data_IF_293122672269
#
_entry.id   IF_293122672269
#
_cell.length_a   1.000
_cell.length_b   1.000
_cell.length_c   1.000
_cell.angle_alpha   90.00
_cell.angle_beta   90.00
_cell.angle_gamma   90.00
#
_symmetry.space_group_name_H-M   'P 1'
#
loop_
_entity.id
_entity.type
_entity.pdbx_description
1 polymer ?
#
# COMPACT_ATOMS: atom_id res chain seq x y z
N UNK A 1 67.67 -5.73 22.10
CA UNK A 1 68.64 -6.55 22.16
C UNK A 1 67.16 -7.90 21.73
N UNK A 2 67.15 -7.89 20.49
CA UNK A 2 68.25 -8.64 19.86
C UNK A 2 67.89 -10.09 20.40
N UNK A 3 66.40 -11.42 20.06
CA UNK A 3 66.22 -11.83 18.76
C UNK A 3 65.26 -12.70 19.07
N UNK A 4 64.03 -12.81 18.21
CA UNK A 4 63.42 -13.67 17.05
C UNK A 4 64.62 -14.90 16.93
N UNK A 5 64.00 -16.02 17.58
CA UNK A 5 64.79 -17.52 17.47
C UNK A 5 63.42 -18.28 17.81
N UNK A 6 62.53 -18.35 17.35
CA UNK A 6 61.89 -19.51 16.58
C UNK A 6 62.15 -20.87 17.02
N UNK A 7 60.95 -21.64 16.65
CA UNK A 7 61.20 -22.71 16.86
C UNK A 7 60.80 -24.03 17.52
N UNK A 8 59.91 -25.14 17.45
CA UNK A 8 59.36 -26.22 18.18
C UNK A 8 58.49 -26.08 19.04
N UNK A 9 57.30 -26.18 19.11
CA UNK A 9 56.52 -27.21 19.07
C UNK A 9 55.10 -26.76 18.56
N UNK A 10 55.42 -27.16 16.92
CA UNK A 10 54.07 -27.98 15.94
C UNK A 10 54.73 -29.38 16.41
N UNK A 11 53.41 -30.31 16.92
CA UNK A 11 52.74 -31.17 16.86
C UNK A 11 51.62 -31.66 17.68
N UNK A 12 50.17 -31.64 17.10
CA UNK A 12 49.27 -33.03 17.87
C UNK A 12 48.36 -32.37 18.55
N UNK A 13 47.17 -31.63 17.94
CA UNK A 13 45.95 -32.32 17.71
C UNK A 13 45.10 -31.48 16.72
N UNK A 14 45.43 -31.72 15.76
CA UNK A 14 44.35 -31.65 13.99
C UNK A 14 44.45 -32.93 13.70
N UNK A 15 43.27 -33.84 13.94
CA UNK A 15 42.73 -34.81 13.28
C UNK A 15 41.53 -35.19 13.86
N UNK A 16 40.44 -34.56 13.39
CA UNK A 16 38.91 -35.51 13.21
C UNK A 16 38.13 -34.23 13.11
N UNK A 17 37.61 -33.87 11.75
CA UNK A 17 36.87 -35.05 10.76
C UNK A 17 36.05 -35.58 11.19
N UNK A 18 34.68 -35.16 10.45
CA UNK A 18 34.67 -34.88 9.43
C UNK A 18 32.79 -34.17 9.05
N UNK A 19 32.74 -33.41 8.00
CA UNK A 19 31.79 -33.68 6.73
C UNK A 19 30.61 -32.32 7.60
N UNK A 20 29.99 -31.45 6.57
CA UNK A 20 29.19 -31.59 5.68
C UNK A 20 29.67 -29.82 5.46
N UNK A 21 30.18 -29.06 4.34
CA UNK A 21 30.07 -29.14 3.01
C UNK A 21 28.29 -28.02 2.96
N UNK A 22 28.84 -26.90 2.62
CA UNK A 22 28.11 -25.89 1.35
C UNK A 22 26.78 -25.08 1.30
N UNK A 23 27.03 -24.22 1.57
CA UNK A 23 25.18 -22.96 1.04
C UNK A 23 24.55 -22.45 2.07
N UNK A 24 24.41 -21.54 0.96
CA UNK A 24 23.04 -20.45 1.87
C UNK A 24 23.67 -19.96 3.16
N UNK A 25 23.42 -18.03 2.65
CA UNK A 25 22.96 -17.33 1.87
C UNK A 25 21.57 -17.60 2.14
N UNK A 26 20.97 -17.61 3.15
CA UNK A 26 19.03 -17.80 3.28
C UNK A 26 19.01 -16.26 4.21
N UNK A 27 18.65 -15.14 3.77
CA UNK A 27 17.24 -14.67 3.45
C UNK A 27 17.22 -13.75 4.55
N UNK A 28 17.75 -12.18 5.04
CA UNK A 28 16.60 -11.86 5.71
C UNK A 28 15.65 -11.46 5.32
N UNK A 29 14.76 -12.39 5.72
CA UNK A 29 13.47 -12.62 5.84
C UNK A 29 12.69 -10.91 6.64
N UNK A 30 13.08 -9.76 5.98
CA UNK A 30 12.58 -8.24 6.09
C UNK A 30 10.86 -8.80 5.42
N UNK A 31 10.35 -9.84 6.56
CA UNK A 31 8.90 -9.84 6.39
C UNK A 31 8.60 -8.61 6.78
N UNK A 32 8.02 -8.15 5.53
CA UNK A 32 6.73 -6.92 6.00
C UNK A 32 5.86 -6.72 7.64
N UNK A 33 5.99 -5.57 7.99
CA UNK A 33 4.55 -5.19 9.29
C UNK A 33 3.51 -6.26 9.28
N UNK A 34 4.08 -7.49 9.82
CA UNK A 34 2.59 -8.17 10.85
C UNK A 34 2.76 -7.12 12.30
N UNK A 35 2.24 -5.77 12.07
CA UNK A 35 2.34 -5.80 13.46
C UNK A 35 0.98 -6.92 14.54
N UNK A 36 1.92 -7.33 15.03
CA UNK A 36 1.73 -8.43 16.08
C UNK A 36 1.16 -7.50 16.84
N UNK A 37 -0.24 -7.81 17.65
CA UNK A 37 -0.96 -6.87 18.28
C UNK A 37 -0.51 -6.35 19.35
N UNK A 38 -0.36 -5.17 19.48
CA UNK A 38 0.53 -4.92 20.99
C UNK A 38 0.07 -4.75 21.65
N UNK A 39 -1.64 -5.18 22.08
CA UNK A 39 -2.41 -5.42 23.18
C UNK A 39 -3.42 -6.44 23.03
N UNK A 40 -3.69 -7.18 23.67
CA UNK A 40 -4.35 -8.48 24.11
C UNK A 40 -5.60 -7.94 25.07
N UNK A 41 -7.07 -8.31 24.71
CA UNK A 41 -7.16 -9.05 23.66
C UNK A 41 -7.70 -8.75 22.20
N UNK A 42 -7.71 -10.05 21.63
CA UNK A 42 -8.28 -9.57 20.19
C UNK A 42 -9.62 -9.83 20.33
N UNK A 43 -10.07 -8.63 20.20
CA UNK A 43 -11.33 -9.01 20.00
C UNK A 43 -12.10 -9.38 18.66
N UNK A 44 -12.37 -10.67 18.39
CA UNK A 44 -13.05 -11.02 16.50
C UNK A 44 -14.50 -10.02 16.82
N UNK A 45 -13.83 -9.72 15.23
CA UNK A 45 -15.12 -8.49 14.23
C UNK A 45 -16.62 -9.08 14.97
N UNK A 46 -17.54 -8.33 15.59
CA UNK A 46 -19.04 -8.97 15.72
C UNK A 46 -19.72 -8.96 14.85
N UNK A 47 -20.40 -10.21 13.97
CA UNK A 47 -20.95 -9.56 12.50
C UNK A 47 -22.34 -8.40 12.41
N UNK A 48 -22.38 -7.68 12.09
CA UNK A 48 -23.20 -6.42 11.85
C UNK A 48 -24.46 -6.70 10.75
N UNK A 49 -25.51 -6.25 11.41
CA UNK A 49 -26.87 -6.41 10.51
C UNK A 49 -27.04 -5.35 9.48
N UNK A 50 -26.64 -5.53 7.70
CA UNK A 50 -26.30 -5.14 7.27
C UNK A 50 -27.49 -4.86 5.94
N UNK A 51 -27.66 -3.64 5.55
CA UNK A 51 -28.88 -4.09 4.30
C UNK A 51 -28.14 -4.52 3.19
N UNK A 52 -27.23 -4.79 3.01
CA UNK A 52 -26.61 -5.85 1.78
C UNK A 52 -26.16 -7.34 1.86
N UNK A 53 -27.10 -7.66 3.09
CA UNK A 53 -26.35 -8.84 4.05
C UNK A 53 -27.67 -9.67 3.18
N UNK A 54 -26.96 -11.15 3.09
CA UNK A 54 -28.27 -11.74 2.03
C UNK A 54 -28.07 -12.05 0.79
N UNK A 55 -28.72 -13.16 0.38
CA UNK A 55 -28.90 -13.33 -0.96
C UNK A 55 -29.93 -12.22 -2.40
N UNK A 56 -30.75 -11.56 -0.82
CA UNK A 56 -31.59 -10.60 -1.68
C UNK A 56 -31.19 -9.04 -1.23
N UNK A 57 -30.14 -9.12 -0.52
CA UNK A 57 -29.89 -7.97 0.04
C UNK A 57 -29.47 -6.63 -0.67
N UNK A 58 -29.86 -5.12 -0.65
CA UNK A 58 -29.45 -4.09 -1.47
C UNK A 58 -28.59 -2.98 -0.54
N UNK A 59 -28.08 -2.39 -1.21
CA UNK A 59 -26.86 -1.11 -0.65
C UNK A 59 -28.35 -0.21 -0.93
N UNK A 60 -27.83 1.08 0.25
CA UNK A 60 -28.51 1.79 0.80
C UNK A 60 -27.36 3.07 -0.09
N UNK A 61 -28.02 3.97 -1.35
CA UNK A 61 -27.87 4.52 -2.28
C UNK A 61 -27.28 5.75 -1.25
N UNK A 62 -27.89 6.34 -0.50
CA UNK A 62 -27.87 7.50 0.26
C UNK A 62 -26.65 7.13 1.47
N UNK A 63 -26.68 5.70 2.16
CA UNK A 63 -25.43 6.14 2.40
C UNK A 63 -24.07 5.47 1.95
N UNK A 64 -23.98 5.59 0.67
CA UNK A 64 -22.57 4.95 0.22
C UNK A 64 -22.54 6.39 -0.39
N UNK A 65 -23.68 7.38 -0.73
CA UNK A 65 -22.82 8.75 -0.79
C UNK A 65 -22.58 9.20 0.65
N UNK A 66 -23.09 8.99 1.59
CA UNK A 66 -22.11 9.04 3.13
C UNK A 66 -20.53 9.05 3.01
N UNK A 67 -20.82 7.62 2.70
CA UNK A 67 -19.66 6.93 2.93
C UNK A 67 -18.65 7.53 1.67
N UNK A 68 -18.75 7.99 0.81
CA UNK A 68 -17.50 8.58 -0.78
C UNK A 68 -17.41 9.86 0.03
N UNK A 69 -18.55 10.88 0.75
CA UNK A 69 -18.14 12.10 1.39
C UNK A 69 -17.04 11.89 2.72
N UNK A 70 -16.68 10.14 3.39
CA UNK A 70 -15.78 10.06 4.16
C UNK A 70 -14.51 10.29 3.82
N UNK A 71 -14.48 9.57 2.66
CA UNK A 71 -13.27 8.64 2.19
C UNK A 71 -12.91 10.21 1.75
N UNK A 72 -13.38 11.05 0.83
CA UNK A 72 -12.99 12.47 0.15
C UNK A 72 -12.35 13.15 1.51
N UNK A 73 -13.04 13.73 2.33
CA UNK A 73 -12.47 14.47 3.71
C UNK A 73 -11.42 13.72 4.60
N UNK A 74 -11.47 12.33 4.76
CA UNK A 74 -10.76 11.53 5.90
C UNK A 74 -9.88 10.36 4.97
N UNK A 75 -9.94 9.83 4.15
CA UNK A 75 -9.54 8.67 3.63
C UNK A 75 -8.18 9.16 2.66
N UNK A 76 -8.69 9.51 1.50
CA UNK A 76 -7.90 9.91 0.53
C UNK A 76 -6.74 11.31 0.41
N UNK A 77 -6.62 11.54 1.72
CA UNK A 77 -5.09 11.79 1.81
C UNK A 77 -3.46 10.63 2.07
N UNK A 78 -4.34 9.90 2.34
CA UNK A 78 -3.16 8.62 2.77
C UNK A 78 -3.52 7.33 2.01
N UNK A 79 -5.36 6.90 1.51
CA UNK A 79 -5.20 5.21 0.84
C UNK A 79 -5.76 5.85 -0.57
N UNK A 80 -5.43 5.51 -1.70
CA UNK A 80 -6.22 5.70 -2.89
C UNK A 80 -6.94 4.80 -3.15
N UNK A 81 -7.60 5.22 -4.13
CA UNK A 81 -9.18 4.10 -4.94
C UNK A 81 -9.23 3.94 -6.37
N UNK A 82 -7.74 3.57 -6.79
CA UNK A 82 -6.90 3.78 -8.37
C UNK A 82 -7.82 2.91 -8.98
N UNK A 83 -9.07 2.03 -8.28
CA UNK A 83 -9.74 0.99 -9.34
C UNK A 83 -11.44 1.95 -9.75
N UNK A 84 -11.29 2.78 -9.35
CA UNK A 84 -12.29 3.61 -8.98
C UNK A 84 -12.45 4.71 -10.11
N UNK A 85 -13.37 4.73 -11.30
CA UNK A 85 -13.56 5.89 -12.15
C UNK A 85 -14.53 6.66 -11.50
N UNK A 86 -14.27 7.66 -11.97
CA UNK A 86 -15.56 8.47 -11.49
C UNK A 86 -17.17 8.42 -11.70
N UNK A 87 -17.25 8.13 -13.32
CA UNK A 87 -17.81 7.64 -14.08
C UNK A 87 -19.27 6.66 -13.23
N UNK A 88 -18.80 5.99 -12.40
CA UNK A 88 -19.11 4.40 -11.86
C UNK A 88 -19.83 5.38 -10.60
N UNK A 89 -19.60 6.52 -10.49
CA UNK A 89 -20.42 7.33 -9.70
C UNK A 89 -22.15 7.56 -9.43
N UNK A 90 -22.33 7.35 -10.70
CA UNK A 90 -23.62 7.24 -11.59
C UNK A 90 -24.90 5.60 -10.84
N UNK A 91 -23.82 4.94 -10.04
CA UNK A 91 -24.51 3.82 -9.58
C UNK A 91 -24.80 3.88 -8.21
N UNK A 92 -24.01 5.05 -7.68
CA UNK A 92 -24.60 5.64 -6.34
C UNK A 92 -25.78 6.70 -6.63
N UNK A 93 -26.09 6.96 -7.77
CA UNK A 93 -27.19 7.98 -7.96
C UNK A 93 -27.21 9.22 -8.12
N UNK A 94 -25.66 9.34 -8.90
CA UNK A 94 -25.33 11.05 -9.17
C UNK A 94 -25.69 11.24 -10.68
N UNK A 95 -25.99 12.25 -10.96
CA UNK A 95 -25.96 12.49 -12.29
C UNK A 95 -25.16 13.14 -13.09
N UNK A 96 -24.70 12.92 -14.39
CA UNK A 96 -23.87 12.95 -15.18
C UNK A 96 -22.99 14.39 -15.25
N UNK A 97 -23.56 15.23 -14.60
CA UNK A 97 -23.28 16.68 -14.19
C UNK A 97 -22.79 16.78 -12.97
N UNK A 98 -23.11 16.08 -12.24
CA UNK A 98 -22.45 16.11 -10.72
C UNK A 98 -21.03 15.18 -10.78
N UNK A 99 -20.74 13.88 -11.60
CA UNK A 99 -19.99 13.58 -11.66
C UNK A 99 -18.66 14.40 -12.68
N UNK A 100 -19.37 15.44 -13.53
CA UNK A 100 -18.69 15.73 -14.42
C UNK A 100 -17.72 17.12 -13.34
N UNK A 101 -18.89 17.55 -12.47
CA UNK A 101 -18.37 18.31 -11.26
C UNK A 101 -17.55 18.62 -10.43
N UNK A 102 -17.83 17.26 -10.05
CA UNK A 102 -16.74 16.26 -8.98
C UNK A 102 -15.47 16.06 -9.76
N UNK A 103 -15.28 15.09 -10.82
CA UNK A 103 -13.85 14.92 -11.35
C UNK A 103 -13.51 16.42 -11.45
N UNK A 104 -13.99 17.67 -12.19
CA UNK A 104 -13.19 19.05 -12.14
C UNK A 104 -12.66 19.14 -10.73
N UNK A 105 -13.09 18.61 -9.83
CA UNK A 105 -12.54 19.30 -8.45
C UNK A 105 -10.94 18.91 -8.45
N UNK A 106 -10.32 17.69 -8.92
CA UNK A 106 -9.10 16.99 -9.12
C UNK A 106 -8.40 17.65 -10.24
N UNK A 107 -7.56 17.68 -10.17
CA UNK A 107 -5.97 18.00 -11.11
C UNK A 107 -5.12 16.87 -11.25
N UNK A 108 -5.37 16.12 -12.53
CA UNK A 108 -4.90 14.85 -13.09
C UNK A 108 -3.66 15.37 -14.08
N UNK A 109 -2.43 14.69 -13.74
CA UNK A 109 -1.28 14.77 -14.89
C UNK A 109 -1.77 14.08 -15.99
N UNK A 110 -1.66 14.28 -17.55
CA UNK A 110 -1.87 13.61 -18.57
C UNK A 110 -0.85 13.83 -18.92
N UNK A 111 -0.84 13.08 -20.95
CA UNK A 111 0.41 13.49 -21.61
C UNK A 111 0.56 12.47 -22.42
N UNK A 112 2.20 12.16 -23.29
CA UNK A 112 1.93 14.12 -23.80
C UNK A 112 1.78 15.03 -24.38
N UNK A 113 1.79 16.00 -24.46
CA UNK A 113 1.31 16.74 -25.65
C UNK A 113 2.19 17.08 -26.74
N UNK A 114 1.92 17.87 -28.06
CA UNK A 114 2.75 17.70 -29.34
C UNK A 114 3.84 18.45 -29.28
N UNK A 115 3.99 18.77 -28.13
CA UNK A 115 5.51 19.18 -27.62
C UNK A 115 6.35 18.08 -26.90
N UNK A 116 5.84 17.11 -26.45
CA UNK A 116 6.48 16.03 -26.10
C UNK A 116 6.33 16.03 -24.87
N UNK A 117 5.69 17.44 -23.77
CA UNK A 117 5.41 17.73 -22.24
C UNK A 117 4.39 17.10 -21.59
N UNK A 118 4.26 16.63 -20.49
CA UNK A 118 3.39 16.17 -19.58
C UNK A 118 2.65 17.61 -19.30
N UNK A 119 0.88 17.48 -18.83
CA UNK A 119 0.22 18.93 -18.31
C UNK A 119 -0.24 18.14 -17.39
N UNK A 120 -1.10 19.31 -16.32
CA UNK A 120 -1.69 18.96 -15.65
C UNK A 120 -3.80 19.27 -16.26
N UNK A 121 -4.38 18.95 -16.36
CA UNK A 121 -6.31 19.14 -16.67
C UNK A 121 -6.67 19.00 -15.48
N UNK A 122 -7.87 19.72 -15.54
CA UNK A 122 -9.29 19.00 -14.48
C UNK A 122 -9.58 17.41 -14.81
N UNK A 123 -9.83 16.83 -13.88
CA UNK A 123 -10.58 15.73 -14.30
C UNK A 123 -11.74 15.72 -14.94
N UNK A 124 -11.76 13.80 -15.50
CA UNK A 124 -13.18 14.11 -16.47
C UNK A 124 -13.90 12.80 -15.79
N UNK A 125 -14.64 12.24 -16.39
CA UNK A 125 -15.45 10.76 -15.38
C UNK A 125 -14.92 9.98 -16.13
N UNK A 126 -14.22 9.73 -16.44
CA UNK A 126 -13.16 8.40 -17.27
C UNK A 126 -12.13 8.08 -16.08
N UNK A 127 -11.35 9.15 -15.69
CA UNK A 127 -10.73 9.15 -14.79
C UNK A 127 -10.74 8.82 -13.46
N UNK A 128 -9.98 7.91 -13.03
CA UNK A 128 -9.54 7.33 -11.30
C UNK A 128 -9.81 8.43 -10.48
N UNK A 129 -9.88 8.39 -8.96
CA UNK A 129 -9.60 8.99 -8.16
C UNK A 129 -8.01 9.17 -7.88
N UNK A 130 -7.46 10.25 -7.83
CA UNK A 130 -6.01 10.16 -8.09
C UNK A 130 -5.51 9.46 -6.78
N UNK A 131 -4.32 8.95 -6.92
CA UNK A 131 -3.42 8.53 -5.69
C UNK A 131 -2.39 9.47 -4.53
N UNK A 132 -2.88 9.66 -3.47
CA UNK A 132 -2.63 10.55 -2.64
C UNK A 132 -1.15 10.54 -2.75
N UNK A 133 -0.19 9.44 -2.90
CA UNK A 133 1.48 9.46 -3.33
C UNK A 133 1.66 8.71 -4.96
N UNK A 134 2.79 9.08 -5.49
CA UNK A 134 3.33 9.29 -6.82
C UNK A 134 3.68 7.24 -6.84
N UNK A 135 4.22 6.68 -6.00
CA UNK A 135 4.70 5.33 -5.06
C UNK A 135 4.29 5.05 -4.24
N UNK A 136 4.39 3.73 -3.82
CA UNK A 136 4.12 3.07 -2.09
C UNK A 136 5.92 3.35 -1.82
N UNK A 137 6.90 3.44 -1.95
CA UNK A 137 8.34 3.97 -1.30
C UNK A 137 7.85 5.68 -0.93
N UNK A 138 6.97 6.74 -1.47
CA UNK A 138 6.69 7.52 -1.11
C UNK A 138 5.65 7.74 -0.06
N UNK A 139 5.15 6.93 -0.17
CA UNK A 139 3.76 6.98 0.47
C UNK A 139 3.88 6.10 1.68
N UNK A 140 4.93 5.05 1.74
CA UNK A 140 5.91 4.57 3.39
C UNK A 140 6.69 5.69 3.83
N UNK A 141 7.43 6.56 3.23
CA UNK A 141 8.08 7.60 3.72
C UNK A 141 7.19 8.64 4.74
N UNK A 142 6.24 9.04 3.79
CA UNK A 142 5.04 9.57 4.40
C UNK A 142 4.26 9.25 5.54
N UNK A 143 4.18 7.77 6.12
CA UNK A 143 3.44 7.17 7.03
C UNK A 143 4.42 6.39 7.78
N UNK A 144 5.54 6.91 8.60
CA UNK A 144 6.47 5.87 9.22
C UNK A 144 7.11 4.64 8.63
N UNK A 145 7.30 4.35 7.56
CA UNK A 145 7.55 3.08 7.04
C UNK A 145 6.41 2.40 6.34
N UNK A 146 5.76 2.45 6.52
CA UNK A 146 4.11 1.26 5.78
C UNK A 146 3.53 2.03 4.96
N UNK A 147 3.41 1.77 4.25
CA UNK A 147 3.06 2.00 3.11
C UNK A 147 1.09 1.50 3.12
N UNK A 148 0.06 2.80 3.40
CA UNK A 148 -1.56 2.74 3.06
C UNK A 148 -1.64 1.92 1.97
N UNK A 149 -2.65 0.76 2.15
CA UNK A 149 -3.27 -0.27 1.46
C UNK A 149 -4.32 0.78 0.26
#
# INVERSE_FOLDING_TARGET
MKTILTSLALLGLVLAGTAAATTGAIAQEEAHSDAAPTHFPIHQPKEMDWSFAGPFGTYDKAQLQRGLKVFKEVCATCHSMKLVAFRTLEDLGYSEAQVKALAAEYTINDGPNDAGDMFERPGIPSDHFPAPFPNDQAAAAANGGAAPP
#
